data_IF_599387382082
#
_entry.id   IF_599387382082
#
_cell.length_a   1.000
_cell.length_b   1.000
_cell.length_c   1.000
_cell.angle_alpha   90.00
_cell.angle_beta   90.00
_cell.angle_gamma   90.00
#
_symmetry.space_group_name_H-M   'P 1'
#
loop_
_entity.id
_entity.type
_entity.pdbx_description
1 polymer ?
#
# COMPACT_ATOMS: atom_id res chain seq x y z
N UNK A 1 12.20 9.69 -6.45
CA UNK A 1 11.23 10.22 -5.40
C UNK A 1 12.26 10.64 -4.36
N UNK A 2 13.12 9.24 -3.65
CA UNK A 2 14.11 9.99 -2.50
C UNK A 2 15.13 11.19 -2.74
N UNK A 3 15.22 11.43 -4.30
CA UNK A 3 15.67 12.31 -4.32
C UNK A 3 15.37 14.07 -4.29
N UNK A 4 13.80 13.98 -4.80
CA UNK A 4 12.70 14.96 -4.73
C UNK A 4 12.86 15.28 -3.30
N UNK A 5 12.25 14.19 -2.41
CA UNK A 5 12.35 14.35 -1.00
C UNK A 5 13.30 15.36 -0.76
N UNK A 6 14.33 14.71 -0.60
CA UNK A 6 15.92 15.63 -0.20
C UNK A 6 15.70 17.19 -0.77
N UNK A 7 15.21 17.15 -2.06
CA UNK A 7 15.28 18.58 -2.31
C UNK A 7 14.47 19.46 -1.93
N UNK A 8 12.78 19.01 -1.76
CA UNK A 8 12.07 19.58 -0.61
C UNK A 8 12.67 19.70 0.50
N UNK A 9 13.07 18.60 1.29
CA UNK A 9 13.64 19.04 2.60
C UNK A 9 14.52 19.82 3.11
N UNK A 10 15.59 20.07 1.96
CA UNK A 10 16.37 21.02 1.58
C UNK A 10 15.96 22.39 1.47
N UNK A 11 14.69 22.65 1.10
CA UNK A 11 14.20 24.06 1.00
C UNK A 11 13.18 24.63 2.03
N UNK A 12 12.66 23.12 2.25
CA UNK A 12 11.95 23.12 3.56
C UNK A 12 12.83 24.00 4.52
N UNK A 13 14.01 23.22 5.14
CA UNK A 13 15.16 23.77 6.17
C UNK A 13 15.81 25.70 5.24
N UNK A 14 15.97 25.52 4.40
CA UNK A 14 16.07 26.96 3.34
C UNK A 14 15.23 27.86 4.11
N UNK A 15 13.27 27.91 3.70
CA UNK A 15 13.01 28.68 4.00
C UNK A 15 12.73 28.86 5.83
N UNK A 16 12.67 27.51 6.87
CA UNK A 16 12.68 27.53 8.07
C UNK A 16 13.99 28.79 8.35
N UNK A 17 15.25 28.29 7.77
CA UNK A 17 16.33 29.51 8.22
C UNK A 17 15.90 30.60 7.68
N UNK A 18 15.62 31.04 6.79
CA UNK A 18 15.50 32.54 5.98
C UNK A 18 14.32 32.93 7.37
N UNK A 19 13.10 32.59 7.70
CA UNK A 19 11.96 33.08 8.18
C UNK A 19 12.98 33.09 9.79
N UNK A 20 13.45 32.20 10.58
CA UNK A 20 14.60 32.75 11.25
C UNK A 20 14.92 33.52 11.67
N UNK A 21 15.75 33.97 10.83
CA UNK A 21 16.53 35.66 10.32
C UNK A 21 15.67 36.45 9.88
N UNK A 22 14.61 36.65 9.15
CA UNK A 22 14.04 38.12 8.71
C UNK A 22 12.45 37.94 9.55
N UNK A 23 12.28 37.08 9.84
CA UNK A 23 10.74 36.98 10.40
C UNK A 23 10.68 37.30 11.65
N UNK A 24 11.70 36.74 12.65
CA UNK A 24 11.63 36.65 13.91
C UNK A 24 11.78 37.89 14.57
N UNK A 25 12.76 38.69 13.93
CA UNK A 25 13.45 39.61 14.69
C UNK A 25 11.68 41.01 14.56
N UNK A 26 10.94 40.94 13.32
CA UNK A 26 9.84 41.85 13.00
C UNK A 26 8.41 41.08 13.98
N UNK A 27 8.86 40.26 14.43
CA UNK A 27 7.26 39.11 14.93
C UNK A 27 6.29 39.39 13.73
N UNK A 28 6.83 38.98 12.53
CA UNK A 28 5.83 38.64 11.42
C UNK A 28 5.76 37.17 11.51
N UNK A 29 4.99 35.83 11.09
CA UNK A 29 4.99 34.53 10.84
C UNK A 29 5.30 34.43 9.13
N UNK A 30 6.29 33.45 8.93
CA UNK A 30 6.59 32.72 7.77
C UNK A 30 5.82 32.92 6.64
N UNK A 31 4.28 31.98 6.70
CA UNK A 31 3.17 32.40 6.08
C UNK A 31 2.18 32.88 6.78
N UNK A 32 1.80 33.66 5.83
CA UNK A 32 0.38 34.77 5.90
C UNK A 32 -0.98 34.18 5.93
N UNK A 33 -1.25 33.90 7.30
CA UNK A 33 -2.81 33.10 7.15
C UNK A 33 -3.33 34.04 8.28
N UNK A 34 -4.65 33.80 7.90
CA UNK A 34 -5.73 34.45 8.63
C UNK A 34 -5.90 33.11 10.31
N UNK A 35 -5.85 33.83 11.60
CA UNK A 35 -5.66 33.35 12.59
C UNK A 35 -6.92 33.56 13.32
N UNK A 36 -7.93 32.64 13.96
CA UNK A 36 -8.60 33.16 14.89
C UNK A 36 -8.14 33.26 16.04
N UNK A 37 -6.97 33.68 16.18
CA UNK A 37 -6.75 34.35 17.87
C UNK A 37 -5.58 35.67 17.46
N UNK A 38 -5.41 36.42 18.57
CA UNK A 38 -4.30 37.61 18.12
C UNK A 38 -3.08 37.57 18.26
N UNK A 39 -2.29 37.19 17.68
CA UNK A 39 -1.20 36.44 17.36
C UNK A 39 0.34 37.70 17.99
N UNK A 40 -0.61 38.98 18.08
CA UNK A 40 0.31 40.51 19.13
C UNK A 40 0.78 39.93 20.30
N UNK A 41 -0.04 39.13 20.94
CA UNK A 41 0.74 38.25 22.28
C UNK A 41 2.06 37.26 21.79
N UNK A 42 2.93 37.41 22.67
CA UNK A 42 4.28 36.36 23.05
C UNK A 42 4.02 35.19 22.63
N UNK A 43 2.70 34.64 23.43
CA UNK A 43 2.68 33.61 23.42
C UNK A 43 1.76 32.90 22.18
N UNK A 44 1.17 33.96 21.63
CA UNK A 44 0.25 33.83 20.53
C UNK A 44 1.18 33.20 19.06
N UNK A 45 2.39 34.32 19.17
CA UNK A 45 2.78 34.64 18.15
C UNK A 45 4.03 33.18 18.00
N UNK A 46 4.34 32.47 19.24
CA UNK A 46 5.28 31.37 18.93
C UNK A 46 4.04 30.18 18.78
N UNK A 47 3.28 30.03 19.66
CA UNK A 47 2.05 28.72 18.81
C UNK A 47 2.38 29.13 17.80
N UNK A 48 1.35 29.70 17.21
CA UNK A 48 1.41 30.27 15.52
C UNK A 48 2.18 29.85 14.85
N UNK A 49 3.91 30.25 15.51
CA UNK A 49 5.04 30.39 14.59
C UNK A 49 5.34 28.68 14.34
N UNK A 50 5.44 27.80 15.65
CA UNK A 50 5.96 26.65 15.93
C UNK A 50 4.70 25.54 14.71
N UNK A 51 3.68 26.17 15.05
CA UNK A 51 2.52 25.19 14.34
C UNK A 51 2.68 25.42 12.40
N UNK A 52 3.03 26.80 11.84
CA UNK A 52 3.44 26.72 10.92
C UNK A 52 4.86 25.95 10.36
N UNK A 53 5.79 26.44 11.00
CA UNK A 53 7.09 25.10 10.85
C UNK A 53 6.82 23.82 11.16
N UNK A 54 6.20 23.52 11.70
CA UNK A 54 5.56 22.04 11.89
C UNK A 54 5.01 21.81 11.00
N UNK A 55 3.95 21.94 10.88
CA UNK A 55 2.54 21.98 9.20
C UNK A 55 3.67 21.92 8.12
N UNK A 56 4.52 23.11 7.71
CA UNK A 56 4.96 23.00 6.56
C UNK A 56 6.14 21.47 6.20
N UNK A 57 6.91 21.28 7.63
CA UNK A 57 7.94 20.17 7.47
C UNK A 57 6.32 18.56 7.58
N UNK A 58 5.58 18.40 8.02
CA UNK A 58 4.90 17.56 7.83
C UNK A 58 4.50 17.29 6.37
N UNK A 59 3.73 18.24 5.91
CA UNK A 59 3.15 17.97 4.66
C UNK A 59 4.44 17.86 3.66
N UNK A 60 5.39 18.45 3.69
CA UNK A 60 6.38 17.92 2.75
C UNK A 60 7.23 16.66 2.90
N UNK A 61 6.91 16.36 4.13
CA UNK A 61 7.13 14.52 4.82
C UNK A 61 6.25 13.69 3.91
N UNK A 62 4.63 14.37 4.42
CA UNK A 62 3.48 13.49 4.16
C UNK A 62 3.59 13.07 2.41
N UNK A 63 3.80 14.38 1.86
CA UNK A 63 3.34 14.35 0.25
C UNK A 63 4.52 13.24 -0.64
N UNK A 64 5.80 13.22 0.08
CA UNK A 64 6.11 11.71 -0.40
C UNK A 64 6.20 10.88 -0.42
N UNK A 65 6.14 10.70 1.01
CA UNK A 65 5.45 9.59 1.68
C UNK A 65 4.16 8.76 1.35
N UNK A 66 3.19 9.64 0.93
CA UNK A 66 2.21 9.29 0.28
C UNK A 66 2.01 8.68 -1.13
N UNK A 67 2.79 9.40 -2.10
CA UNK A 67 3.41 9.22 -3.45
C UNK A 67 4.14 7.72 -2.99
N UNK A 68 5.69 7.18 -2.23
CA UNK A 68 5.58 5.81 -2.05
C UNK A 68 4.46 5.02 -1.72
N UNK A 69 3.57 4.98 -0.83
CA UNK A 69 2.96 4.23 -0.03
C UNK A 69 2.11 3.71 -1.01
N UNK A 70 1.12 4.64 -1.70
CA UNK A 70 0.24 4.94 -2.48
C UNK A 70 0.75 4.13 -3.89
N UNK A 71 1.61 4.11 -4.73
CA UNK A 71 2.16 3.23 -5.65
C UNK A 71 2.67 1.93 -4.99
N UNK A 72 2.94 1.98 -3.73
CA UNK A 72 2.98 0.50 -2.98
C UNK A 72 1.81 -0.66 -2.73
N UNK A 73 1.25 -0.13 -2.51
CA UNK A 73 -0.36 -0.35 -2.27
C UNK A 73 -0.88 -0.73 -3.66
N UNK A 74 -0.71 -0.23 -4.62
CA UNK A 74 -1.45 -0.42 -6.23
C UNK A 74 -0.40 -1.59 -6.09
N UNK A 75 0.64 -1.87 -6.00
CA UNK A 75 1.57 -3.15 -6.42
C UNK A 75 1.11 -4.29 -6.07
N UNK A 76 0.99 -4.10 -4.55
CA UNK A 76 0.31 -5.31 -3.73
C UNK A 76 -0.75 -5.57 -3.77
N UNK A 77 -1.76 -4.79 -4.29
CA UNK A 77 -3.24 -5.58 -4.76
C UNK A 77 -3.53 -6.03 -5.90
N UNK A 78 -2.66 -5.32 -6.75
CA UNK A 78 -2.39 -6.11 -8.02
C UNK A 78 -1.84 -7.24 -8.17
N UNK A 79 -0.49 -7.32 -6.99
CA UNK A 79 -0.38 -8.96 -6.99
C UNK A 79 -1.00 -9.94 -6.25
N UNK A 80 -2.06 -9.29 -5.33
CA UNK A 80 -2.89 -10.03 -4.68
C UNK A 80 -4.16 -10.17 -5.52
N UNK A 81 -4.80 -9.35 -6.68
CA UNK A 81 -5.26 -9.85 -7.62
C UNK A 81 -4.58 -11.01 -8.97
N UNK A 82 -3.63 -11.00 -9.16
CA UNK A 82 -3.14 -12.18 -9.71
C UNK A 82 -3.24 -12.96 -9.20
N UNK A 83 -2.55 -13.25 -7.75
CA UNK A 83 -2.58 -14.70 -7.11
C UNK A 83 -4.24 -15.00 -7.27
N UNK A 84 -4.87 -14.09 -6.76
CA UNK A 84 -6.77 -14.37 -6.66
C UNK A 84 -7.16 -15.44 -7.51
N UNK A 85 -6.53 -13.93 -9.48
CA UNK A 85 -7.15 -14.47 -10.34
C UNK A 85 -6.37 -16.36 -10.80
N UNK A 86 -5.54 -16.89 -9.88
CA UNK A 86 -4.43 -17.82 -10.76
C UNK A 86 -5.42 -18.78 -9.78
N UNK A 87 -6.14 -18.43 -8.62
CA UNK A 87 -6.42 -19.64 -7.53
C UNK A 87 -8.10 -19.81 -7.99
N UNK A 88 -8.54 -18.87 -9.17
CA UNK A 88 -9.80 -19.19 -9.31
C UNK A 88 -9.82 -20.12 -10.92
N UNK A 89 -8.86 -19.95 -11.25
CA UNK A 89 -8.89 -20.54 -12.83
C UNK A 89 -8.21 -21.81 -12.34
N UNK A 90 -7.28 -22.36 -11.17
CA UNK A 90 -6.77 -23.72 -10.51
C UNK A 90 -8.07 -24.84 -10.12
N UNK A 91 -8.70 -23.77 -9.57
CA UNK A 91 -9.69 -24.66 -8.69
C UNK A 91 -11.01 -25.20 -9.93
N UNK A 92 -11.38 -24.83 -11.26
CA UNK A 92 -12.32 -25.29 -11.75
C UNK A 92 -11.21 -26.71 -12.38
N UNK A 93 -10.31 -26.06 -12.85
CA UNK A 93 -8.98 -27.38 -13.56
C UNK A 93 -8.69 -28.26 -12.60
N UNK A 94 -8.91 -28.03 -11.26
CA UNK A 94 -8.40 -29.21 -10.35
C UNK A 94 -9.61 -30.22 -9.99
N UNK A 95 -10.52 -29.70 -10.04
CA UNK A 95 -12.51 -30.24 -9.91
C UNK A 95 -12.37 -31.41 -10.86
N UNK A 96 -12.36 -30.49 -12.24
CA UNK A 96 -12.71 -31.43 -13.57
C UNK A 96 -11.44 -32.98 -13.39
N UNK A 97 -10.18 -32.31 -13.46
CA UNK A 97 -8.62 -33.56 -13.22
C UNK A 97 -9.57 -34.24 -12.47
N UNK A 98 -9.86 -34.43 -10.78
CA UNK A 98 -10.76 -34.95 -9.93
C UNK A 98 -11.50 -36.15 -10.59
N UNK A 99 -12.81 -35.26 -11.28
CA UNK A 99 -13.19 -35.92 -11.84
C UNK A 99 -13.13 -37.23 -12.62
N UNK A 100 -12.42 -36.70 -13.93
CA UNK A 100 -11.62 -37.80 -14.85
C UNK A 100 -10.87 -39.11 -13.89
N UNK A 101 -10.11 -38.74 -13.36
CA UNK A 101 -9.61 -39.35 -12.32
C UNK A 101 -10.46 -40.56 -11.77
N UNK A 102 -11.23 -40.16 -11.33
CA UNK A 102 -12.24 -40.53 -10.36
C UNK A 102 -13.04 -42.08 -11.50
N UNK A 103 -13.78 -41.59 -12.41
CA UNK A 103 -13.93 -42.51 -14.13
C UNK A 103 -13.11 -43.42 -14.53
N UNK A 104 -11.87 -42.70 -14.56
CA UNK A 104 -10.75 -43.78 -14.73
C UNK A 104 -10.73 -44.80 -13.94
N UNK A 105 -10.45 -44.67 -12.73
CA UNK A 105 -10.35 -45.62 -11.47
C UNK A 105 -11.61 -46.36 -11.64
N UNK A 106 -13.23 -45.85 -11.59
CA UNK A 106 -14.37 -46.48 -11.85
C UNK A 106 -14.32 -47.99 -12.66
N UNK A 107 -13.92 -47.56 -14.41
CA UNK A 107 -13.80 -47.96 -15.42
C UNK A 107 -12.81 -49.50 -14.83
N UNK A 108 -11.61 -48.96 -14.65
CA UNK A 108 -10.85 -49.91 -14.18
C UNK A 108 -10.96 -51.08 -12.96
N UNK A 109 -11.90 -50.54 -12.13
CA UNK A 109 -12.76 -51.38 -11.05
C UNK A 109 -13.30 -52.54 -11.55
N UNK A 110 -14.69 -51.92 -12.64
CA UNK A 110 -15.34 -52.52 -13.52
C UNK A 110 -14.44 -53.73 -14.13
N UNK A 111 -13.55 -53.49 -14.81
CA UNK A 111 -12.84 -54.30 -15.86
C UNK A 111 -12.06 -55.40 -15.05
N UNK A 112 -11.67 -55.30 -14.18
CA UNK A 112 -10.77 -55.51 -13.11
C UNK A 112 -11.77 -56.94 -12.23
N UNK A 113 -13.21 -56.47 -11.66
CA UNK A 113 -14.24 -57.46 -11.45
C UNK A 113 -14.75 -58.38 -12.56
N UNK A 114 -15.20 -58.21 -13.66
CA UNK A 114 -15.63 -58.97 -14.90
C UNK A 114 -14.31 -59.87 -15.15
N UNK A 115 -13.10 -59.60 -15.27
CA UNK A 115 -11.88 -60.45 -15.45
C UNK A 115 -11.75 -61.31 -14.24
N UNK A 116 -12.10 -60.61 -12.99
CA UNK A 116 -12.03 -62.24 -11.24
C UNK A 116 -12.90 -63.32 -11.43
N UNK A 117 -14.18 -62.00 -12.14
CA UNK A 117 -15.56 -63.10 -11.86
C UNK A 117 -15.34 -64.47 -13.31
N UNK A 118 -15.17 -64.10 -14.59
CA UNK A 118 -14.30 -65.04 -15.55
C UNK A 118 -13.41 -65.93 -14.81
N UNK A 119 -12.34 -65.65 -14.05
CA UNK A 119 -11.54 -66.83 -13.62
C UNK A 119 -11.86 -67.45 -12.64
N UNK A 120 -13.03 -67.19 -12.06
CA UNK A 120 -13.85 -68.07 -11.25
C UNK A 120 -15.11 -68.98 -11.55
N UNK A 121 -15.40 -68.38 -12.48
CA UNK A 121 -16.27 -69.10 -13.19
C UNK A 121 -15.35 -70.64 -14.19
N UNK A 122 -14.14 -70.11 -14.69
CA UNK A 122 -13.44 -70.83 -15.77
C UNK A 122 -12.23 -72.28 -15.00
N UNK A 123 -12.60 -72.12 -13.41
CA UNK A 123 -12.08 -72.88 -12.55
C UNK A 123 -12.93 -74.27 -12.14
#
# INVERSE_FOLDING_TARGET
TLLFLGLVEVAVMAVTIGSFFGNIPNRTLPFKAWLPFDYSSDSGYWIAYFHQILSHALSATIAGAHDSIFHGFMIQACSQLNILKARLYSVPEAAFKKSLISLETREKQKIRMCVQHHLEICK
#
